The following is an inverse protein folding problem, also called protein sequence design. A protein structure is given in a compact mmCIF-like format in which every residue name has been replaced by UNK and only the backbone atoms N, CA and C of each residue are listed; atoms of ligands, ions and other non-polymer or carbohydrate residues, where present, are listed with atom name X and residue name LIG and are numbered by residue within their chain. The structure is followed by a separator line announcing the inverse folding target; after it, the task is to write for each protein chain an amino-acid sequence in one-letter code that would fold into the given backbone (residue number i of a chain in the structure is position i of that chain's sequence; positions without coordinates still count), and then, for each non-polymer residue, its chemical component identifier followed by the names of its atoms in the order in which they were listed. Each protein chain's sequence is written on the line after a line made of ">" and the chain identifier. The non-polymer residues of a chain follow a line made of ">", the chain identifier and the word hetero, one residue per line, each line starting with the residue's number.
data_IF_364167820186
#
_entry.id   IF_364167820186
#
_cell.length_a   1.000
_cell.length_b   1.000
_cell.length_c   1.000
_cell.angle_alpha   90.00
_cell.angle_beta   90.00
_cell.angle_gamma   90.00
#
_symmetry.space_group_name_H-M   'P 1'
#
loop_
_entity.id
_entity.type
_entity.pdbx_description
1 polymer ?
#
# COMPACT_ATOMS: atom_id res chain seq x y z
N UNK A 1 22.94 -11.08 5.06
CA UNK A 1 22.13 -12.12 5.97
C UNK A 1 20.62 -12.48 5.12
N UNK A 2 20.89 -13.76 4.16
CA UNK A 2 19.10 -13.45 3.42
C UNK A 2 18.37 -14.44 4.61
N UNK A 3 17.50 -13.38 5.16
CA UNK A 3 16.73 -14.07 5.55
C UNK A 3 15.98 -14.80 4.94
N UNK A 4 16.03 -16.58 5.53
CA UNK A 4 15.64 -17.62 4.56
C UNK A 4 14.02 -17.23 5.10
N UNK A 5 13.00 -16.48 3.66
CA UNK A 5 11.57 -16.68 3.76
C UNK A 5 11.34 -18.14 3.65
N UNK A 6 10.62 -18.25 5.40
CA UNK A 6 9.70 -19.34 5.33
C UNK A 6 9.24 -19.55 3.88
N UNK A 7 9.19 -21.26 3.88
CA UNK A 7 8.04 -21.57 2.55
C UNK A 7 6.77 -20.92 1.96
N UNK A 8 6.06 -21.06 3.33
CA UNK A 8 4.76 -20.48 3.60
C UNK A 8 4.60 -18.63 3.32
N UNK A 9 5.42 -17.83 3.34
CA UNK A 9 5.91 -16.56 2.93
C UNK A 9 5.74 -16.52 1.15
N UNK A 10 6.24 -17.13 0.89
CA UNK A 10 6.25 -17.27 -0.79
C UNK A 10 5.25 -18.10 -1.35
N UNK A 11 4.95 -19.27 -0.77
CA UNK A 11 3.53 -19.45 -1.01
C UNK A 11 1.95 -18.00 -1.11
N UNK A 12 1.93 -17.48 -0.15
CA UNK A 12 0.94 -16.27 0.17
C UNK A 12 1.88 -15.28 -0.70
N UNK A 13 2.82 -14.85 -1.17
CA UNK A 13 3.14 -13.98 -1.90
C UNK A 13 2.76 -14.37 -3.16
N UNK A 14 3.03 -15.50 -3.79
CA UNK A 14 2.31 -16.07 -5.20
C UNK A 14 1.07 -16.10 -5.05
N UNK A 15 0.54 -16.37 -4.16
CA UNK A 15 -1.31 -16.20 -4.24
C UNK A 15 -1.71 -15.37 -3.92
N UNK A 16 -1.40 -14.53 -3.72
CA UNK A 16 -1.46 -12.52 -3.52
C UNK A 16 -1.07 -12.42 -4.57
N UNK A 17 0.05 -12.45 -5.90
CA UNK A 17 -0.13 -11.87 -6.93
C UNK A 17 -1.03 -12.76 -7.85
N UNK A 18 -1.47 -13.66 -7.95
CA UNK A 18 -1.99 -14.52 -8.50
C UNK A 18 -3.61 -13.41 -8.46
N UNK A 19 -3.72 -13.43 -7.33
CA UNK A 19 -5.49 -12.51 -6.97
C UNK A 19 -5.28 -11.13 -7.30
N UNK A 20 -4.36 -10.20 -7.21
CA UNK A 20 -4.33 -9.19 -7.95
C UNK A 20 -3.94 -8.83 -9.45
N UNK A 21 -3.12 -9.97 -10.11
CA UNK A 21 -3.18 -9.91 -10.91
C UNK A 21 -4.91 -10.30 -12.06
N UNK A 22 -5.09 -11.24 -11.48
CA UNK A 22 -7.04 -11.07 -11.69
C UNK A 22 -7.84 -10.27 -11.88
N UNK A 23 -7.97 -9.27 -10.57
CA UNK A 23 -8.54 -8.46 -10.41
C UNK A 23 -8.34 -7.29 -10.98
N UNK A 24 -6.17 -6.88 -11.55
CA UNK A 24 -6.12 -6.11 -12.52
C UNK A 24 -6.55 -6.07 -13.86
N UNK A 25 -6.44 -7.63 -14.31
CA UNK A 25 -7.26 -8.12 -16.05
C UNK A 25 -8.78 -7.89 -15.76
N UNK A 26 -9.19 -8.65 -14.74
CA UNK A 26 -10.76 -7.59 -14.47
C UNK A 26 -11.33 -6.42 -14.78
N UNK A 27 -10.56 -5.51 -13.94
CA UNK A 27 -10.63 -4.04 -14.17
C UNK A 27 -9.96 -3.43 -15.81
N UNK A 28 -9.54 -3.81 -15.92
CA UNK A 28 -8.51 -3.35 -17.35
C UNK A 28 -10.01 -4.08 -18.46
N UNK A 29 -9.95 -5.30 -18.37
CA UNK A 29 -11.37 -5.76 -19.38
C UNK A 29 -12.87 -4.88 -18.95
N UNK A 30 -12.94 -4.28 -17.79
CA UNK A 30 -13.97 -3.77 -17.49
C UNK A 30 -13.99 -2.61 -18.65
N UNK A 31 -12.96 -1.57 -18.17
CA UNK A 31 -12.61 -0.18 -19.18
C UNK A 31 -12.51 -0.43 -20.45
N UNK A 32 -11.82 -1.37 -20.98
CA UNK A 32 -11.71 -2.08 -22.48
C UNK A 32 -13.04 -2.09 -23.18
N UNK A 33 -14.34 -2.97 -22.14
CA UNK A 33 -15.45 -3.17 -23.02
C UNK A 33 -16.45 -1.69 -22.73
N UNK A 34 -16.13 -1.01 -21.63
CA UNK A 34 -17.15 0.33 -21.40
C UNK A 34 -16.57 0.97 -22.63
N UNK A 35 -15.06 1.32 -23.21
CA UNK A 35 -14.45 2.43 -24.20
C UNK A 35 -14.95 1.24 -25.73
N UNK A 36 -15.07 0.16 -25.70
CA UNK A 36 -15.66 -0.36 -27.40
C UNK A 36 -17.00 -0.23 -27.35
N UNK A 37 -17.88 -0.48 -26.29
CA UNK A 37 -19.41 -0.06 -26.55
C UNK A 37 -20.17 1.43 -27.01
N UNK A 38 -18.96 2.57 -26.48
CA UNK A 38 -18.98 3.67 -26.42
C UNK A 38 -18.37 3.87 -27.97
N UNK A 39 -17.34 3.07 -28.24
CA UNK A 39 -16.76 3.25 -29.49
C UNK A 39 -18.09 2.46 -30.87
N UNK A 40 -18.32 1.45 -30.28
CA UNK A 40 -19.94 1.25 -31.18
C UNK A 40 -21.04 2.14 -31.28
N UNK A 41 -21.54 2.96 -30.22
CA UNK A 41 -22.17 3.95 -30.15
C UNK A 41 -21.55 5.17 -31.36
N UNK A 42 -20.42 5.63 -30.75
CA UNK A 42 -20.15 6.43 -31.53
C UNK A 42 -20.24 6.40 -32.78
N UNK A 43 -19.85 4.72 -33.69
CA UNK A 43 -19.54 4.65 -34.95
C UNK A 43 -21.07 4.09 -35.53
N UNK A 44 -22.17 4.12 -34.20
CA UNK A 44 -23.11 4.54 -35.26
C UNK A 44 -24.12 5.92 -35.64
N UNK A 45 -23.76 6.81 -34.84
CA UNK A 45 -23.63 7.99 -34.83
C UNK A 45 -22.74 8.78 -36.26
N UNK A 46 -21.35 8.22 -36.37
CA UNK A 46 -20.44 8.65 -37.06
C UNK A 46 -20.60 7.94 -38.87
N UNK A 47 -21.64 6.38 -38.97
CA UNK A 47 -22.07 6.41 -40.19
C UNK A 47 -22.84 6.48 -40.54
N UNK A 48 -23.95 7.34 -39.69
CA UNK A 48 -24.87 8.30 -40.42
C UNK A 48 -24.31 9.21 -41.00
N UNK A 49 -23.47 10.32 -39.91
CA UNK A 49 -22.82 11.55 -40.95
C UNK A 49 -21.98 11.04 -41.92
N UNK A 50 -21.40 10.33 -42.05
CA UNK A 50 -20.72 9.61 -43.23
C UNK A 50 -21.52 9.04 -44.34
N UNK A 51 -22.18 8.89 -44.37
CA UNK A 51 -23.73 8.37 -45.33
C UNK A 51 -23.98 9.47 -45.66
N UNK A 52 -24.36 10.32 -45.06
CA UNK A 52 -25.02 12.08 -45.51
C UNK A 52 -24.06 12.89 -45.94
N UNK A 53 -22.69 12.73 -46.24
CA UNK A 53 -21.71 13.16 -47.04
C UNK A 53 -20.92 12.26 -47.82
N UNK A 54 -21.73 11.18 -47.70
CA UNK A 54 -21.59 9.90 -49.83
C UNK A 54 -20.23 9.52 -49.05
N UNK A 55 -19.48 9.18 -48.08
CA UNK A 55 -18.46 8.43 -47.57
C UNK A 55 -18.51 7.12 -47.12
N UNK A 56 -17.82 5.95 -47.88
CA UNK A 56 -18.46 4.41 -47.38
C UNK A 56 -16.87 4.54 -46.42
N UNK A 57 -17.01 3.98 -45.39
CA UNK A 57 -15.43 3.72 -44.68
C UNK A 57 -15.28 2.14 -45.22
N UNK A 58 -14.08 1.89 -44.96
CA UNK A 58 -13.47 0.43 -45.28
C UNK A 58 -14.10 -0.41 -44.22
N UNK A 59 -14.57 -1.98 -44.21
CA UNK A 59 -14.66 -2.92 -43.40
C UNK A 59 -13.82 -2.81 -42.38
N UNK A 60 -12.63 -2.41 -42.18
CA UNK A 60 -11.79 -2.31 -40.99
C UNK A 60 -11.61 -0.87 -40.53
N UNK A 61 -12.51 0.16 -40.89
CA UNK A 61 -12.14 1.36 -39.95
C UNK A 61 -13.18 1.15 -38.65
N UNK A 62 -14.52 0.84 -38.82
CA UNK A 62 -14.84 1.01 -37.07
C UNK A 62 -14.39 0.32 -35.75
N UNK A 63 -13.85 -1.18 -36.53
CA UNK A 63 -12.89 -1.83 -35.48
C UNK A 63 -11.29 -1.55 -35.17
N UNK A 64 -10.91 -0.90 -35.95
CA UNK A 64 -9.79 -0.17 -35.85
C UNK A 64 -9.82 1.01 -34.38
N UNK A 65 -11.08 1.99 -34.76
CA UNK A 65 -11.72 2.98 -34.25
C UNK A 65 -11.98 1.94 -32.13
N UNK A 66 -12.36 1.34 -32.13
CA UNK A 66 -12.85 0.47 -31.07
C UNK A 66 -11.65 -0.10 -30.66
N UNK A 67 -10.75 -0.45 -31.33
CA UNK A 67 -9.52 -0.68 -30.86
C UNK A 67 -8.69 0.27 -30.40
N UNK A 68 -8.63 1.29 -30.87
CA UNK A 68 -7.73 2.69 -30.66
C UNK A 68 -8.83 3.28 -29.13
N UNK A 69 -9.88 3.27 -28.83
CA UNK A 69 -10.73 3.75 -27.82
C UNK A 69 -10.30 2.92 -26.90
N UNK A 70 -10.20 1.47 -27.28
CA UNK A 70 -10.14 0.57 -25.58
C UNK A 70 -8.88 0.70 -25.27
N UNK A 71 -7.71 1.04 -26.15
CA UNK A 71 -6.26 1.65 -26.01
C UNK A 71 -5.94 2.61 -25.34
N UNK A 72 -6.72 3.57 -26.02
CA UNK A 72 -6.88 4.98 -25.56
C UNK A 72 -7.46 5.37 -23.74
N UNK A 73 -8.30 4.50 -23.51
CA UNK A 73 -9.59 4.43 -22.03
C UNK A 73 -8.26 3.96 -21.30
N UNK A 74 -7.62 2.55 -21.60
CA UNK A 74 -6.95 1.49 -20.91
C UNK A 74 -5.42 2.59 -20.09
N UNK A 75 -4.89 3.52 -21.35
CA UNK A 75 -3.88 4.10 -20.96
C UNK A 75 -4.04 5.00 -19.75
N UNK A 76 -5.29 5.60 -20.27
CA UNK A 76 -5.68 6.97 -19.50
C UNK A 76 -6.23 6.77 -18.22
N UNK A 77 -6.87 5.31 -18.04
CA UNK A 77 -6.56 4.47 -16.75
C UNK A 77 -5.82 4.43 -16.08
N UNK A 78 -4.56 3.69 -16.83
CA UNK A 78 -3.36 3.02 -16.12
C UNK A 78 -2.65 4.72 -15.50
N UNK A 79 -2.64 5.27 -16.24
CA UNK A 79 -2.44 6.82 -15.84
C UNK A 79 -3.04 7.48 -14.26
N UNK A 80 -4.40 7.39 -14.62
CA UNK A 80 -5.05 7.76 -13.50
C UNK A 80 -4.44 7.11 -11.98
N UNK A 81 -4.74 5.85 -12.35
CA UNK A 81 -3.93 5.03 -11.27
C UNK A 81 -2.35 5.70 -10.53
N UNK A 82 -1.82 5.87 -11.71
CA UNK A 82 -0.51 6.18 -10.93
C UNK A 82 -0.49 7.69 -10.61
N UNK A 83 -1.15 8.42 -11.13
CA UNK A 83 -1.25 9.38 -10.67
C UNK A 83 -1.71 9.74 -9.35
N UNK A 84 -2.71 9.09 -8.91
CA UNK A 84 -3.48 8.82 -7.74
C UNK A 84 -2.64 8.42 -6.36
N UNK A 85 -1.46 7.04 -6.89
CA UNK A 85 -0.58 6.84 -5.97
C UNK A 85 0.87 7.90 -5.54
N UNK A 86 0.49 8.73 -7.07
CA UNK A 86 1.81 9.86 -6.60
C UNK A 86 1.42 10.84 -5.92
N UNK A 87 0.11 11.35 -6.12
CA UNK A 87 -0.56 12.55 -5.24
C UNK A 87 -0.63 11.72 -4.22
N UNK A 88 -1.14 10.75 -3.54
CA UNK A 88 -1.00 10.23 -2.01
C UNK A 88 0.32 10.13 -1.55
N UNK A 89 0.85 9.97 -2.15
CA UNK A 89 2.34 9.77 -1.47
C UNK A 89 3.31 11.25 -1.51
N UNK A 90 2.73 12.13 -2.49
CA UNK A 90 3.00 13.73 -2.07
C UNK A 90 2.43 14.27 -0.56
N UNK A 91 1.05 13.98 -0.65
CA UNK A 91 0.33 14.39 0.68
C UNK A 91 0.32 13.84 1.40
N UNK A 92 0.84 12.72 1.35
CA UNK A 92 1.63 12.53 3.03
C UNK A 92 2.59 12.93 3.69
N UNK A 93 4.02 13.08 2.63
CA UNK A 93 5.06 13.86 2.97
C UNK A 93 4.49 15.42 3.07
N UNK A 94 3.91 15.61 2.58
CA UNK A 94 3.80 17.11 2.78
C UNK A 94 3.88 17.54 4.01
N UNK A 95 3.05 16.66 4.85
CA UNK A 95 2.89 16.76 6.34
C UNK A 95 3.94 16.43 7.31
N UNK A 96 4.88 15.86 6.88
CA UNK A 96 5.66 15.32 7.56
C UNK A 96 7.28 16.58 7.20
N UNK A 97 7.47 16.65 8.66
CA UNK A 97 9.04 17.61 7.86
C UNK A 97 10.45 16.81 8.58
N UNK A 98 11.56 17.24 7.41
CA UNK A 98 13.29 16.20 7.79
C UNK A 98 13.29 16.25 9.49
N UNK A 99 13.95 15.23 9.90
CA UNK A 99 14.13 14.62 10.94
C UNK A 99 15.44 16.05 11.21
N UNK A 100 16.34 15.83 10.29
CA UNK A 100 17.29 17.08 10.68
C UNK A 100 16.53 19.09 11.05
N UNK A 101 15.69 18.96 10.76
CA UNK A 101 15.37 20.62 10.63
C UNK A 101 13.90 20.51 12.33
N UNK A 102 13.56 19.19 12.76
CA UNK A 102 13.21 19.10 14.09
C UNK A 102 13.85 19.31 15.32
N UNK A 103 13.58 19.88 16.03
CA UNK A 103 14.72 20.39 17.62
C UNK A 103 13.91 19.59 18.66
N UNK A 104 14.29 17.93 18.89
CA UNK A 104 13.71 17.07 19.85
C UNK A 104 15.49 16.52 20.35
N UNK A 105 14.97 16.10 21.81
CA UNK A 105 16.26 15.53 22.26
C UNK A 105 16.24 14.45 21.26
N UNK A 106 15.62 14.07 20.97
CA UNK A 106 15.59 12.39 20.64
C UNK A 106 16.06 11.90 19.43
N UNK A 107 16.27 13.41 18.53
CA UNK A 107 16.99 13.08 17.08
C UNK A 107 18.11 12.67 16.51
N UNK A 108 19.16 12.70 17.27
CA UNK A 108 20.23 11.91 17.33
C UNK A 108 20.35 10.54 18.07
N UNK A 109 19.52 10.10 18.58
CA UNK A 109 19.39 8.95 19.16
C UNK A 109 18.71 7.90 17.68
N UNK A 110 17.28 8.69 16.74
CA UNK A 110 16.53 8.14 15.99
C UNK A 110 17.76 7.89 14.77
N UNK A 111 18.50 8.89 14.57
CA UNK A 111 19.27 8.96 13.13
C UNK A 111 20.65 7.95 13.48
N UNK A 112 20.84 8.02 14.24
CA UNK A 112 22.16 7.30 14.85
C UNK A 112 21.49 5.41 15.02
N UNK A 113 20.11 5.35 15.51
CA UNK A 113 19.83 4.17 15.42
C UNK A 113 19.38 3.72 13.92
N UNK A 114 19.13 4.60 13.57
CA UNK A 114 18.40 4.06 12.00
C UNK A 114 19.67 3.95 11.10
N UNK A 115 20.83 4.48 11.07
CA UNK A 115 21.71 4.42 10.08
C UNK A 115 22.59 2.76 10.56
N UNK A 116 22.66 2.98 12.41
CA UNK A 116 23.21 1.73 12.93
C UNK A 116 22.74 0.08 12.29
N UNK A 117 21.31 0.16 12.27
CA UNK A 117 19.91 -0.82 12.09
C UNK A 117 20.09 -1.10 10.08
N UNK A 118 20.37 -0.13 9.26
CA UNK A 118 20.56 -0.09 7.95
C UNK A 118 21.82 -0.62 7.73
N UNK A 119 22.95 -0.68 8.65
CA UNK A 119 24.41 -0.98 7.97
C UNK A 119 24.51 -2.47 8.19
N UNK A 120 23.05 -3.02 9.55
CA UNK A 120 23.67 -4.38 10.03
C UNK A 120 23.26 -4.94 8.84
N UNK A 121 21.67 -4.77 8.07
CA UNK A 121 21.03 -5.64 7.01
C UNK A 121 21.67 -4.89 5.22
N UNK A 122 22.78 -4.39 5.75
CA UNK A 122 23.52 -3.35 4.04
C UNK A 122 22.73 -3.40 3.01
N UNK A 123 21.47 -1.86 3.82
CA UNK A 123 20.71 -1.31 2.75
C UNK A 123 21.08 -0.03 3.00
N UNK A 124 20.97 0.91 1.81
CA UNK A 124 21.33 2.61 2.04
C UNK A 124 20.34 3.15 3.70
N UNK A 125 21.23 3.73 4.14
CA UNK A 125 20.07 4.27 5.20
C UNK A 125 18.79 5.09 5.17
N UNK A 126 17.80 4.79 5.30
CA UNK A 126 16.86 5.79 5.13
C UNK A 126 16.42 6.98 5.40
N UNK A 127 15.42 7.77 5.03
CA UNK A 127 15.63 9.20 5.33
C UNK A 127 14.25 9.48 6.32
N UNK A 128 14.78 9.56 7.60
CA UNK A 128 13.60 10.07 8.76
C UNK A 128 12.90 11.26 8.76
N UNK A 129 11.78 11.37 8.54
CA UNK A 129 11.14 12.24 8.80
C UNK A 129 9.53 11.98 9.94
N UNK A 130 8.92 13.48 10.45
CA UNK A 130 8.58 13.22 11.87
C UNK A 130 6.89 13.87 10.89
N UNK A 131 6.09 13.48 11.67
CA UNK A 131 4.81 13.55 11.32
C UNK A 131 4.40 14.60 12.83
N UNK A 132 3.82 15.58 12.46
CA UNK A 132 3.75 16.55 13.76
C UNK A 132 2.47 15.56 14.45
N UNK A 133 1.56 14.75 14.11
CA UNK A 133 0.15 14.16 14.92
C UNK A 133 0.75 13.13 15.87
N UNK A 134 -0.19 13.46 16.97
CA UNK A 134 -0.38 12.88 18.67
C UNK A 134 -0.85 11.36 18.39
N UNK A 135 -1.44 11.08 17.72
CA UNK A 135 -1.76 9.41 16.72
C UNK A 135 0.02 8.76 16.94
N UNK A 136 0.61 7.89 17.82
CA UNK A 136 1.15 7.10 17.44
C UNK A 136 1.43 6.66 16.47
N UNK A 137 2.27 6.38 15.50
CA UNK A 137 2.55 6.00 14.20
C UNK A 137 3.79 5.68 13.59
N UNK A 138 4.20 5.03 12.99
CA UNK A 138 4.87 4.79 12.14
C UNK A 138 4.92 4.13 10.84
N UNK A 139 5.48 4.54 9.78
CA UNK A 139 5.78 3.95 8.24
C UNK A 139 6.61 3.83 7.35
N UNK A 140 7.10 3.46 6.35
CA UNK A 140 8.04 3.51 5.70
C UNK A 140 7.12 3.88 4.38
N UNK A 141 7.56 5.08 3.32
CA UNK A 141 7.45 5.22 1.98
C UNK A 141 8.54 5.29 1.42
N UNK A 142 8.32 5.68 -0.09
CA UNK A 142 8.90 6.39 -1.09
C UNK A 142 9.11 7.30 -1.46
N UNK A 143 9.56 8.50 -2.26
CA UNK A 143 9.28 9.59 -2.78
C UNK A 143 8.36 9.45 -3.51
N UNK A 144 7.51 10.27 -4.28
CA UNK A 144 5.88 10.47 -5.23
C UNK A 144 6.38 10.27 -6.51
N UNK A 145 7.48 10.38 -7.03
CA UNK A 145 7.87 10.38 -8.01
C UNK A 145 8.42 8.95 -8.34
N UNK A 146 9.05 8.43 -7.46
CA UNK A 146 9.49 7.16 -7.36
C UNK A 146 8.78 5.89 -8.28
N UNK A 147 9.64 5.03 -8.84
CA UNK A 147 9.12 4.18 -9.91
C UNK A 147 8.10 3.07 -9.00
N UNK A 148 6.85 2.41 -9.47
CA UNK A 148 5.91 1.64 -8.75
C UNK A 148 6.45 0.28 -8.82
N UNK A 149 7.01 -0.09 -9.97
CA UNK A 149 7.17 -1.71 -10.11
C UNK A 149 8.77 -1.89 -10.35
N UNK A 150 9.47 -0.71 -10.94
CA UNK A 150 11.24 -0.80 -10.76
C UNK A 150 11.81 -0.47 -9.51
N UNK A 151 12.73 -1.77 -9.40
CA UNK A 151 13.96 -1.55 -8.16
C UNK A 151 14.70 -0.78 -8.76
N UNK A 152 14.59 0.33 -8.50
CA UNK A 152 15.90 1.44 -8.97
C UNK A 152 16.42 1.17 -7.03
N UNK A 153 17.83 0.59 -7.12
CA UNK A 153 19.23 0.64 -6.37
C UNK A 153 18.98 1.77 -5.48
N UNK A 154 19.47 2.90 -6.06
CA UNK A 154 19.75 4.37 -5.80
C UNK A 154 18.59 4.96 -5.07
N UNK A 155 17.32 4.51 -4.49
CA UNK A 155 15.87 4.82 -4.05
C UNK A 155 15.88 4.57 -2.98
N UNK A 156 15.97 5.45 -2.09
CA UNK A 156 16.46 5.93 -0.79
C UNK A 156 14.85 5.94 -0.16
N UNK A 157 14.65 4.95 0.51
CA UNK A 157 12.84 4.97 0.97
C UNK A 157 13.22 5.76 2.54
N UNK A 158 11.58 6.29 2.76
CA UNK A 158 11.24 7.44 3.85
C UNK A 158 10.73 6.72 5.16
N UNK A 159 11.14 6.64 6.11
CA UNK A 159 10.63 5.82 7.46
C UNK A 159 10.03 7.46 8.41
N UNK A 160 8.18 7.64 8.50
CA UNK A 160 7.71 8.73 9.06
C UNK A 160 7.49 7.94 10.01
N UNK A 161 8.40 9.13 11.55
CA UNK A 161 7.90 8.97 12.68
C UNK A 161 6.49 9.93 12.97
N UNK A 162 5.77 9.52 13.99
CA UNK A 162 5.21 10.84 14.42
C UNK A 162 5.35 11.25 15.72
N UNK A 163 4.96 12.55 16.03
CA UNK A 163 5.89 12.72 17.63
C UNK A 163 4.81 12.28 18.57
N UNK A 164 3.42 11.72 17.90
CA UNK A 164 2.59 10.98 19.32
C UNK A 164 3.85 9.73 19.52
N UNK A 165 4.06 9.05 18.65
CA UNK A 165 4.80 7.91 19.12
C UNK A 165 6.12 7.71 19.62
N UNK A 166 6.78 9.02 19.25
CA UNK A 166 8.36 9.28 19.89
C UNK A 166 8.03 9.57 21.10
N UNK A 167 6.76 10.64 22.02
CA UNK A 167 6.86 10.81 23.36
C UNK A 167 5.57 9.90 23.97
N UNK A 168 5.40 8.37 23.54
CA UNK A 168 4.89 7.35 23.95
C UNK A 168 5.80 6.01 23.99
N UNK A 169 6.94 5.97 23.56
CA UNK A 169 7.90 4.91 23.30
C UNK A 169 9.14 5.40 24.48
N UNK A 170 9.86 4.60 24.51
CA UNK A 170 11.11 4.70 25.07
C UNK A 170 12.21 4.56 24.21
N UNK A 171 12.86 4.90 24.31
CA UNK A 171 14.21 4.82 23.32
C UNK A 171 14.26 2.80 22.90
N UNK A 172 14.48 2.46 23.78
CA UNK A 172 14.64 0.67 23.22
C UNK A 172 13.36 0.39 22.14
N UNK A 173 12.19 0.67 22.84
CA UNK A 173 11.36 0.68 22.39
C UNK A 173 11.11 1.17 20.92
N UNK A 174 11.45 2.48 21.22
CA UNK A 174 11.41 3.35 19.86
C UNK A 174 12.29 2.56 18.45
N UNK A 175 13.80 2.35 19.23
CA UNK A 175 14.90 1.43 17.89
C UNK A 175 13.82 -0.12 18.09
N UNK A 176 13.25 -0.65 18.50
CA UNK A 176 12.92 -1.61 18.25
C UNK A 176 11.42 -1.94 16.66
N UNK A 177 10.87 -0.36 16.98
CA UNK A 177 9.99 -0.04 15.70
C UNK A 177 10.89 0.39 14.82
N UNK A 178 11.89 0.98 14.88
CA UNK A 178 12.71 1.74 13.55
C UNK A 178 13.25 -0.35 13.25
N UNK A 179 13.61 -0.87 13.92
CA UNK A 179 13.85 -1.97 13.45
C UNK A 179 13.13 -2.74 12.61
N UNK A 180 12.05 -2.56 12.91
CA UNK A 180 10.58 -3.33 12.15
C UNK A 180 10.57 -2.38 10.77
N UNK A 181 10.64 -0.88 10.99
CA UNK A 181 10.31 -0.45 9.73
C UNK A 181 11.19 -0.98 8.28
N UNK A 182 12.46 -1.04 9.16
CA UNK A 182 13.71 -1.56 8.41
C UNK A 182 13.62 -2.59 8.17
N UNK A 183 13.30 -3.32 9.17
CA UNK A 183 12.46 -4.92 7.98
C UNK A 183 12.21 -5.17 7.11
N UNK A 184 10.93 -4.18 6.99
CA UNK A 184 10.19 -4.23 5.81
C UNK A 184 10.83 -3.71 4.61
N UNK A 185 11.75 -2.84 4.97
CA UNK A 185 12.60 -2.15 3.68
C UNK A 185 13.72 -3.26 3.18
N UNK A 186 14.44 -4.03 3.71
CA UNK A 186 15.12 -5.18 4.10
C UNK A 186 14.69 -6.34 2.93
N UNK A 187 13.38 -6.33 3.24
CA UNK A 187 12.83 -7.65 2.59
C UNK A 187 11.94 -6.96 1.41
N UNK A 188 12.02 -5.71 1.12
CA UNK A 188 11.32 -4.91 -0.34
C UNK A 188 9.65 -5.26 -0.26
N UNK A 189 9.39 -4.74 0.72
CA UNK A 189 7.80 -5.07 1.29
C UNK A 189 7.10 -4.05 0.78
N UNK A 190 7.56 -2.76 0.83
CA UNK A 190 7.08 -1.52 -0.01
C UNK A 190 6.74 -1.89 -1.46
N UNK A 191 7.53 -2.31 -1.61
CA UNK A 191 7.48 -2.29 -3.87
C UNK A 191 5.97 -3.94 -3.57
N UNK A 192 6.54 -4.89 -3.44
CA UNK A 192 5.52 -5.60 -3.40
C UNK A 192 4.01 -5.25 -3.09
N UNK A 193 3.84 -4.69 -1.79
CA UNK A 193 2.53 -4.11 -1.21
C UNK A 193 1.84 -3.25 -2.36
N UNK A 194 2.92 -2.09 -2.72
CA UNK A 194 2.76 -1.06 -3.50
C UNK A 194 2.01 -1.93 -5.19
N UNK A 195 2.62 -2.21 -5.65
CA UNK A 195 2.03 -3.59 -6.59
C UNK A 195 0.87 -4.32 -6.55
N UNK A 196 0.66 -4.92 -5.13
CA UNK A 196 -0.22 -5.50 -4.60
C UNK A 196 -1.77 -4.89 -4.87
N UNK A 197 -1.15 -3.43 -4.16
CA UNK A 197 -2.71 -2.41 -4.01
C UNK A 197 -2.52 -1.53 -5.35
N UNK A 198 -2.00 -2.08 -6.38
CA UNK A 198 -2.84 -1.39 -8.23
C UNK A 198 -3.88 -1.98 -8.17
N UNK A 199 -4.41 -3.44 -8.13
CA UNK A 199 -5.29 -3.92 -8.57
C UNK A 199 -6.81 -3.30 -7.85
N UNK A 200 -6.39 -2.91 -6.41
CA UNK A 200 -7.35 -2.43 -5.39
C UNK A 200 -7.79 -0.93 -6.08
N UNK A 201 -6.46 -0.21 -6.20
CA UNK A 201 -7.24 0.79 -6.31
C UNK A 201 -7.87 0.99 -7.96
N UNK A 202 -7.47 0.12 -8.90
CA UNK A 202 -8.18 0.17 -9.98
C UNK A 202 -9.44 -0.29 -10.03
N UNK A 203 -10.24 -1.37 -8.89
CA UNK A 203 -11.33 -1.47 -8.92
C UNK A 203 -12.25 -0.77 -8.18
N UNK A 204 -11.51 0.28 -7.02
CA UNK A 204 -12.22 1.29 -6.15
C UNK A 204 -12.40 2.59 -7.51
N UNK A 205 -11.39 2.75 -8.79
CA UNK A 205 -11.80 3.78 -9.56
C UNK A 205 -13.01 3.26 -10.42
N UNK A 206 -12.94 2.39 -10.10
CA UNK A 206 -14.68 2.40 -11.33
C UNK A 206 -15.94 2.33 -10.27
N UNK A 207 -15.17 2.23 -8.55
CA UNK A 207 -16.94 2.82 -8.11
C UNK A 207 -16.95 3.97 -7.79
N UNK A 208 -16.42 4.53 -8.01
CA UNK A 208 -16.74 6.07 -7.70
C UNK A 208 -17.16 7.18 -8.47
N UNK A 209 -18.18 6.59 -9.55
CA UNK A 209 -18.60 7.57 -10.26
C UNK A 209 -19.87 7.97 -10.07
N UNK A 210 -19.65 9.10 -9.22
CA UNK A 210 -21.48 9.57 -8.87
C UNK A 210 -22.59 9.65 -9.98
N UNK A 211 -22.77 8.87 -10.81
CA UNK A 211 -23.19 9.16 -11.97
C UNK A 211 -23.98 8.20 -12.40
N UNK A 212 -25.26 7.95 -12.54
CA UNK A 212 -25.92 7.26 -12.81
C UNK A 212 -25.60 5.97 -13.84
N UNK A 213 -24.91 5.35 -14.13
CA UNK A 213 -23.92 4.30 -15.00
C UNK A 213 -24.58 2.98 -13.99
N UNK A 214 -25.02 2.21 -14.46
CA UNK A 214 -25.35 0.82 -14.35
C UNK A 214 -25.11 0.24 -13.11
N UNK A 215 -25.37 -0.02 -12.07
CA UNK A 215 -25.74 -0.74 -10.99
C UNK A 215 -24.35 -2.13 -10.76
N UNK A 216 -24.37 -2.41 -12.47
CA UNK A 216 -23.70 -3.55 -12.51
C UNK A 216 -22.21 -3.93 -12.40
N UNK A 217 -21.65 -2.83 -12.73
CA UNK A 217 -20.30 -1.62 -13.02
C UNK A 217 -20.13 -1.54 -11.77
N UNK A 218 -20.54 -1.15 -10.97
CA UNK A 218 -19.88 -1.09 -9.50
C UNK A 218 -20.26 -1.85 -8.90
N UNK A 219 -21.06 -3.24 -8.88
CA UNK A 219 -20.93 -4.53 -8.17
C UNK A 219 -19.83 -4.95 -8.67
N UNK A 220 -19.49 -5.05 -9.47
CA UNK A 220 -18.26 -6.07 -10.30
C UNK A 220 -17.24 -4.84 -9.59
N UNK A 221 -16.95 -3.51 -9.72
CA UNK A 221 -15.90 -3.33 -9.16
C UNK A 221 -15.89 -3.48 -7.21
N UNK A 222 -16.45 -3.21 -6.63
CA UNK A 222 -16.89 -3.68 -5.28
C UNK A 222 -16.39 -5.11 -5.21
N UNK A 223 -17.10 -6.17 -5.74
CA UNK A 223 -16.58 -7.71 -5.70
C UNK A 223 -14.91 -7.81 -6.42
N UNK A 224 -14.40 -6.93 -6.65
CA UNK A 224 -12.93 -7.42 -7.62
C UNK A 224 -12.09 -6.16 -6.39
N UNK A 225 -12.24 -5.30 -5.58
CA UNK A 225 -12.27 -4.88 -4.61
C UNK A 225 -12.37 -5.39 -3.20
N UNK A 226 -13.24 -6.27 -3.02
CA UNK A 226 -13.22 -7.09 -1.89
C UNK A 226 -12.18 -8.82 -2.07
N UNK A 227 -11.96 -8.90 -3.35
CA UNK A 227 -11.34 -9.49 -4.17
C UNK A 227 -10.05 -9.64 -3.85
N UNK A 228 -9.16 -7.99 -4.10
CA UNK A 228 -8.18 -7.65 -4.24
C UNK A 228 -7.77 -7.66 -2.65
N UNK A 229 -8.96 -7.22 -1.34
CA UNK A 229 -8.63 -7.37 -0.19
C UNK A 229 -8.12 -8.36 0.56
N UNK A 230 -8.73 -9.47 0.35
CA UNK A 230 -8.20 -10.88 0.72
C UNK A 230 -6.90 -10.68 0.15
N UNK A 231 -6.50 -10.67 -1.47
CA UNK A 231 -4.96 -10.80 -1.54
C UNK A 231 -3.96 -10.61 -0.65
N UNK A 232 -4.30 -8.84 -0.64
CA UNK A 232 -3.54 -7.64 0.31
C UNK A 232 -3.59 -8.88 1.61
N UNK A 233 -4.64 -9.23 2.02
CA UNK A 233 -4.99 -9.43 3.73
C UNK A 233 -3.84 -10.42 3.73
N UNK A 234 -4.02 -11.37 2.87
CA UNK A 234 -3.20 -12.84 3.41
C UNK A 234 -1.61 -12.94 2.89
N UNK A 235 -1.11 -11.65 2.21
CA UNK A 235 -0.09 -11.38 2.07
C UNK A 235 0.41 -10.75 2.95
N UNK A 236 -0.25 -9.31 3.60
CA UNK A 236 0.38 -8.35 4.46
C UNK A 236 0.54 -9.35 5.94
N UNK A 237 -0.07 -9.43 6.38
CA UNK A 237 -0.11 -10.87 7.96
C UNK A 237 0.97 -11.79 7.83
N UNK A 238 1.47 -12.04 6.95
CA UNK A 238 3.02 -12.92 6.83
C UNK A 238 4.10 -12.28 6.53
N UNK A 239 3.87 -11.00 6.15
CA UNK A 239 5.04 -10.21 6.03
C UNK A 239 5.32 -9.46 7.25
N UNK A 240 4.31 -9.14 8.09
CA UNK A 240 4.06 -8.50 9.71
C UNK A 240 5.06 -9.10 10.47
N UNK A 241 4.66 -10.62 10.50
CA UNK A 241 5.69 -11.41 11.27
C UNK A 241 6.90 -11.96 10.97
N UNK A 242 7.00 -12.02 9.57
CA UNK A 242 8.58 -11.20 8.84
C UNK A 242 9.42 -10.22 9.25
N UNK A 243 8.70 -9.09 9.25
CA UNK A 243 9.36 -7.96 10.39
C UNK A 243 9.45 -7.90 11.43
N UNK A 244 8.44 -8.49 12.37
CA UNK A 244 8.92 -8.55 13.44
C UNK A 244 9.62 -9.21 14.27
N UNK A 245 10.34 -10.46 13.43
CA UNK A 245 11.24 -11.48 13.29
C UNK A 245 12.78 -11.25 13.08
N UNK A 246 12.96 -9.93 12.15
CA UNK A 246 13.73 -8.84 11.75
C UNK A 246 13.95 -7.95 12.92
N UNK A 247 13.21 -7.40 13.28
CA UNK A 247 13.45 -5.85 14.25
C UNK A 247 14.02 -7.20 15.57
N UNK A 248 13.20 -8.50 16.13
CA UNK A 248 14.02 -8.72 17.29
C UNK A 248 15.25 -9.21 17.15
N UNK A 249 15.88 -9.66 15.72
CA UNK A 249 16.84 -10.37 15.07
C UNK A 249 18.34 -9.20 15.63
N UNK A 250 17.52 -7.75 14.75
CA UNK A 250 18.48 -7.12 14.37
C UNK A 250 18.55 -5.69 15.68
N UNK A 251 17.97 -6.07 16.24
CA UNK A 251 17.29 -4.96 18.00
C UNK A 251 18.28 -6.07 19.04
N UNK A 252 18.31 -7.17 18.76
CA UNK A 252 18.49 -8.00 20.10
C UNK A 252 17.71 -7.96 21.25
N UNK A 253 16.63 -7.39 21.23
CA UNK A 253 15.33 -7.06 21.96
C UNK A 253 14.31 -7.07 21.78
N UNK A 254 14.03 -8.40 21.62
CA UNK A 254 12.34 -8.82 21.07
C UNK A 254 11.31 -8.16 22.49
N UNK A 255 11.65 -8.02 23.68
CA UNK A 255 10.95 -7.54 24.94
C UNK A 255 10.46 -6.40 24.57
N UNK A 256 11.52 -5.38 24.01
CA UNK A 256 10.98 -4.02 23.97
C UNK A 256 10.09 -3.69 22.81
N UNK A 257 10.20 -4.55 21.39
CA UNK A 257 9.21 -4.72 20.25
C UNK A 257 7.87 -5.16 21.00
N UNK A 258 7.94 -5.83 21.76
CA UNK A 258 6.81 -6.17 22.27
C UNK A 258 5.48 -5.79 23.27
N UNK A 259 6.38 -4.49 24.03
CA UNK A 259 6.09 -3.88 24.80
C UNK A 259 5.83 -2.12 24.16
N UNK A 260 6.32 -2.11 23.00
CA UNK A 260 5.77 -1.14 22.10
C UNK A 260 4.40 -1.35 21.48
N UNK A 261 4.53 -2.72 20.83
CA UNK A 261 2.92 -3.34 20.08
C UNK A 261 1.53 -3.03 21.42
N UNK A 262 2.33 -3.16 22.88
CA UNK A 262 1.40 -3.28 23.62
C UNK A 262 0.84 -1.91 24.20
N UNK A 263 1.47 -0.66 24.48
CA UNK A 263 1.47 0.72 24.37
C UNK A 263 0.85 1.02 23.24
N UNK A 264 1.10 1.20 21.80
CA UNK A 264 0.59 1.05 21.05
C UNK A 264 -0.74 0.48 20.71
N UNK A 265 -1.18 -0.26 21.24
CA UNK A 265 -2.63 -0.93 20.80
C UNK A 265 -3.58 -0.28 22.21
N UNK A 266 -2.70 -0.29 23.22
CA UNK A 266 -3.97 0.53 24.59
C UNK A 266 -4.12 2.06 24.25
N UNK A 267 -3.31 2.79 23.44
CA UNK A 267 -3.10 3.80 22.87
C UNK A 267 -4.52 4.26 21.65
N UNK A 268 -4.73 3.29 21.12
CA UNK A 268 -5.62 3.04 19.98
C UNK A 268 -7.10 3.33 20.80
N UNK A 269 -7.33 3.53 22.25
CA UNK A 269 -8.61 2.93 22.70
C UNK A 269 -9.11 4.71 23.01
N UNK A 270 -9.96 5.40 22.52
CA UNK A 270 -11.65 4.85 21.86
C UNK A 270 -11.54 4.62 20.13
N UNK A 271 -12.14 3.84 19.86
CA UNK A 271 -12.59 3.51 18.60
C UNK A 271 -13.64 4.74 17.84
N UNK A 272 -12.90 4.98 16.84
CA UNK A 272 -13.87 6.19 16.31
C UNK A 272 -15.40 5.79 15.91
N UNK A 273 -16.26 6.59 16.49
CA UNK A 273 -17.89 6.33 16.03
C UNK A 273 -18.23 6.48 14.89
N UNK A 274 -16.97 7.01 13.76
CA UNK A 274 -17.30 7.78 12.70
C UNK A 274 -17.09 6.45 11.67
N UNK A 275 -18.05 6.11 10.61
CA UNK A 275 -17.55 5.21 9.60
C UNK A 275 -16.85 5.95 9.00
N UNK A 276 -15.49 5.97 8.98
CA UNK A 276 -14.06 6.10 8.10
C UNK A 276 -13.89 4.97 7.48
N UNK A 277 -15.10 3.86 6.60
CA UNK A 277 -14.81 2.70 5.83
C UNK A 277 -14.92 3.21 4.62
N UNK A 278 -14.82 4.80 4.07
CA UNK A 278 -15.13 4.78 2.74
C UNK A 278 -13.59 5.37 2.24
N UNK A 279 -13.22 6.40 2.96
CA UNK A 279 -11.74 7.30 3.14
C UNK A 279 -10.98 6.12 3.53
N UNK A 280 -10.76 5.29 4.27
CA UNK A 280 -9.93 4.74 4.98
C UNK A 280 -9.19 3.53 4.06
N UNK A 281 -9.98 2.80 2.74
CA UNK A 281 -9.42 2.14 2.55
C UNK A 281 -8.74 1.94 1.47
N UNK A 282 -8.66 2.80 0.87
CA UNK A 282 -7.54 3.18 -0.44
C UNK A 282 -6.58 4.19 0.41
N UNK A 283 -7.02 5.00 1.15
CA UNK A 283 -5.60 6.09 1.36
C UNK A 283 -4.90 5.24 2.35
N UNK A 284 -5.20 4.07 3.30
CA UNK A 284 -4.18 3.78 3.96
C UNK A 284 -4.22 2.63 3.33
N UNK A 285 -4.23 1.63 2.56
CA UNK A 285 -3.47 0.78 1.45
C UNK A 285 -2.79 1.30 0.61
N UNK A 286 -2.88 2.72 0.00
CA UNK A 286 -1.50 3.31 -0.68
C UNK A 286 -0.34 3.90 0.39
N UNK A 287 -0.42 4.30 1.75
CA UNK A 287 0.70 4.76 2.48
C UNK A 287 1.18 3.47 2.82
N UNK A 288 1.00 2.44 2.44
CA UNK A 288 2.02 1.06 3.06
C UNK A 288 1.36 1.32 4.92
N UNK A 289 0.24 0.36 5.08
CA UNK A 289 -0.37 -0.12 5.55
C UNK A 289 0.45 0.62 7.54
N UNK A 290 -0.29 1.51 8.16
CA UNK A 290 0.82 2.03 9.19
C UNK A 290 1.13 0.53 9.99
N UNK A 291 2.19 0.19 10.00
CA UNK A 291 3.13 -0.73 10.27
C UNK A 291 2.42 -1.57 11.88
N UNK A 292 2.59 0.65 12.52
CA UNK A 292 2.29 0.27 13.72
C UNK A 292 1.09 1.70 14.27
N UNK A 293 0.15 1.30 14.17
CA UNK A 293 -1.18 2.43 14.04
C UNK A 293 -2.36 1.85 14.00
N UNK A 294 -3.50 2.05 14.27
CA UNK A 294 -4.86 1.99 14.86
C UNK A 294 -5.66 1.85 13.13
N UNK A 295 -4.81 0.89 12.57
CA UNK A 295 -5.42 0.93 11.29
C UNK A 295 -6.08 -0.87 11.10
N UNK A 296 -7.42 -1.00 10.56
CA UNK A 296 -8.19 -1.63 10.03
C UNK A 296 -8.40 -2.60 11.13
N UNK A 297 -9.86 -2.10 11.20
CA UNK A 297 -10.67 -2.69 12.16
C UNK A 297 -11.53 -3.62 11.27
N UNK A 298 -10.59 -4.23 10.39
CA UNK A 298 -11.08 -5.76 9.58
C UNK A 298 -11.15 -7.01 10.74
N UNK A 299 -11.80 -7.71 11.05
CA UNK A 299 -11.58 -8.73 11.79
C UNK A 299 -11.24 -10.27 10.83
N UNK A 300 -11.11 -10.89 10.75
CA UNK A 300 -10.65 -12.10 10.30
C UNK A 300 -10.05 -12.01 9.11
N UNK A 301 -10.46 -12.56 7.89
CA UNK A 301 -9.58 -12.76 6.51
C UNK A 301 -9.43 -11.25 6.05
N UNK A 302 -9.93 -10.38 6.40
CA UNK A 302 -9.96 -8.70 5.70
C UNK A 302 -8.77 -7.81 6.96
N UNK A 303 -8.57 -8.55 7.69
CA UNK A 303 -7.31 -8.10 8.74
C UNK A 303 -6.31 -7.95 7.77
N UNK A 304 -5.61 -6.97 7.62
CA UNK A 304 -4.19 -6.46 6.47
C UNK A 304 -3.31 -6.97 8.12
N UNK A 305 -3.24 -6.85 9.22
CA UNK A 305 -2.25 -7.38 10.53
C UNK A 305 -2.66 -8.57 11.15
N UNK A 306 -1.88 -9.47 12.02
CA UNK A 306 -2.12 -10.35 12.34
C UNK A 306 -2.87 -9.76 13.72
N UNK A 307 -2.98 -10.71 14.42
CA UNK A 307 -3.69 -9.90 15.88
C UNK A 307 -2.78 -10.09 17.04
N UNK A 308 -2.35 -8.90 17.99
CA UNK A 308 -1.69 -8.31 18.62
C UNK A 308 -0.76 -9.54 19.25
N UNK A 309 -2.02 -10.26 20.08
CA UNK A 309 -1.64 -11.93 20.24
C UNK A 309 -0.78 -13.01 19.71
N UNK A 310 -0.83 -12.78 18.29
CA UNK A 310 -0.31 -13.59 17.72
C UNK A 310 1.42 -12.75 17.45
N UNK A 311 1.17 -11.87 17.27
CA UNK A 311 2.55 -10.71 17.04
C UNK A 311 3.59 -11.09 18.31
N UNK A 312 2.81 -10.83 19.61
CA UNK A 312 3.17 -11.19 21.05
C UNK A 312 3.54 -12.56 21.63
N UNK A 313 3.06 -13.84 21.00
CA UNK A 313 3.49 -14.88 21.01
C UNK A 313 4.94 -15.30 20.30
N UNK A 314 4.78 -14.50 18.83
CA UNK A 314 6.53 -14.92 18.05
C UNK A 314 7.40 -14.38 19.12
N UNK A 315 7.18 -13.14 19.01
CA UNK A 315 8.59 -12.10 19.90
C UNK A 315 8.60 -12.91 21.20
N UNK A 316 7.65 -13.39 22.32
CA UNK A 316 8.04 -14.27 23.40
C UNK A 316 8.87 -15.77 23.64
N UNK A 317 8.23 -16.03 22.42
CA UNK A 317 9.25 -17.20 21.75
C UNK A 317 10.43 -17.33 21.22
N UNK A 318 10.97 -15.81 20.41
CA UNK A 318 12.43 -15.19 20.18
C UNK A 318 13.04 -14.87 21.85
N UNK A 319 12.49 -15.12 23.04
CA UNK A 319 13.33 -14.67 24.07
C UNK A 319 13.79 -15.78 24.67
N UNK A 320 13.32 -17.23 24.65
CA UNK A 320 13.33 -17.73 25.51
C UNK A 320 14.67 -18.78 24.75
N UNK A 321 15.13 -18.22 23.65
CA UNK A 321 15.81 -19.15 22.66
C UNK A 321 17.50 -18.27 22.79
#
# INVERSE_FOLDING_TARGET
>A
MRLTTPLGLVTRAILAAAISGLVLAGSLAIVAVIAVAGGMILSAYGSDLLGFVQITPPRMFWPIVWSLCALGATSLFVRAIVRIIRTERAAFLERTTPLSEVAMAETSYIDSSAERLARQVGIATPTVRIDSTTTPLAYTTYRPDAPIVSADRDETPIIVLSTGLIKTLSQSELSAVLAHEIGHIANDDLRLITVLLVPLIAAETLTEDEGSTSNVFELCGHLLSFIALIGVGVFSRGRELAADRAAAVMSGEPAALASALEKLDESTTPKPTTDLRDHARSMNAINVLPTLGPVATGTGLLSTHPSLETRLEQLRSLTRD
#
